data_IF_468612226111
#
_entry.id   IF_468612226111
#
_cell.length_a   1.000
_cell.length_b   1.000
_cell.length_c   1.000
_cell.angle_alpha   90.00
_cell.angle_beta   90.00
_cell.angle_gamma   90.00
#
_symmetry.space_group_name_H-M   'P 1'
#
loop_
_entity.id
_entity.type
_entity.pdbx_description
1 polymer ?
#
# COMPACT_ATOMS: atom_id res chain seq x y z
N UNK A 1 11.61 16.38 1.83
CA UNK A 1 11.91 15.66 2.24
C UNK A 1 11.15 14.23 2.34
N UNK A 2 11.13 13.16 1.78
CA UNK A 2 10.85 11.90 1.71
C UNK A 2 11.46 11.17 3.46
N UNK A 3 12.30 10.74 2.41
CA UNK A 3 13.92 10.26 3.54
C UNK A 3 13.85 10.47 5.34
N UNK A 4 13.33 12.34 5.30
CA UNK A 4 13.12 12.54 6.87
C UNK A 4 12.07 11.92 7.32
N UNK A 5 10.89 12.27 6.99
CA UNK A 5 10.03 11.29 7.46
C UNK A 5 9.96 9.63 7.62
N UNK A 6 10.16 9.15 7.14
CA UNK A 6 10.46 7.57 7.04
C UNK A 6 11.39 7.66 8.26
N UNK A 7 12.74 8.28 8.58
CA UNK A 7 13.47 8.20 9.45
C UNK A 7 12.99 8.34 10.82
N UNK A 8 11.66 9.44 11.21
CA UNK A 8 10.98 9.73 11.90
C UNK A 8 10.47 8.78 12.66
N UNK A 9 9.21 7.95 11.35
CA UNK A 9 8.22 6.60 11.65
C UNK A 9 9.77 5.72 12.07
N UNK A 10 10.55 5.25 11.57
CA UNK A 10 11.17 4.53 11.83
C UNK A 10 12.06 4.33 13.56
N UNK A 11 12.42 5.44 13.28
CA UNK A 11 12.83 5.80 14.96
C UNK A 11 11.71 5.71 16.19
N UNK A 12 10.34 6.18 15.92
CA UNK A 12 9.00 6.06 16.53
C UNK A 12 8.66 4.86 17.26
N UNK A 13 8.80 4.17 15.80
CA UNK A 13 7.98 2.81 15.79
C UNK A 13 8.90 1.82 15.79
N UNK A 14 9.77 2.03 15.04
CA UNK A 14 10.69 0.43 14.91
C UNK A 14 11.48 0.19 15.74
N UNK A 15 12.24 1.40 16.12
CA UNK A 15 13.00 1.23 16.96
C UNK A 15 12.47 1.14 18.71
N UNK A 16 11.04 1.46 18.84
CA UNK A 16 10.36 0.71 20.60
C UNK A 16 9.94 -0.47 20.35
N UNK A 17 10.02 -1.01 19.10
CA UNK A 17 9.57 -2.50 18.31
C UNK A 17 10.44 -3.44 18.75
N UNK A 18 11.42 -2.95 18.39
CA UNK A 18 13.05 -3.59 18.19
C UNK A 18 13.21 -5.28 19.32
N UNK A 19 12.86 -4.67 20.54
CA UNK A 19 12.71 -5.78 21.62
C UNK A 19 11.67 -6.48 21.71
N UNK A 20 10.57 -6.74 21.18
CA UNK A 20 9.29 -6.84 21.66
C UNK A 20 9.20 -8.62 20.50
N UNK A 21 8.40 -9.05 20.86
CA UNK A 21 8.47 -10.44 19.96
C UNK A 21 6.69 -10.37 19.87
N UNK A 22 6.22 -10.84 18.42
CA UNK A 22 4.63 -10.92 18.45
C UNK A 22 4.53 -12.29 18.03
N UNK A 23 3.58 -12.78 18.36
CA UNK A 23 2.80 -14.13 17.44
C UNK A 23 1.98 -14.48 16.84
N UNK A 24 1.16 -12.68 16.77
CA UNK A 24 0.53 -13.05 15.08
C UNK A 24 0.64 -11.28 14.87
N UNK A 25 -0.13 -11.32 13.67
CA UNK A 25 0.38 -10.18 12.68
C UNK A 25 -0.77 -9.02 13.61
N UNK A 26 -1.80 -9.20 14.09
CA UNK A 26 -3.11 -8.55 14.73
C UNK A 26 -2.28 -7.39 15.85
N UNK A 27 -1.35 -8.49 16.68
CA UNK A 27 -0.62 -7.76 17.96
C UNK A 27 0.10 -6.88 17.73
N UNK A 28 0.86 -6.94 16.08
CA UNK A 28 2.25 -6.26 15.70
C UNK A 28 1.22 -5.15 15.04
N UNK A 29 0.04 -5.32 14.33
CA UNK A 29 -0.67 -3.72 14.09
C UNK A 29 -0.82 -3.29 15.03
N UNK A 30 -1.48 -3.64 16.02
CA UNK A 30 -2.11 -2.86 16.92
C UNK A 30 -1.17 -2.31 17.55
N UNK A 31 0.00 -2.94 18.23
CA UNK A 31 1.20 -1.84 18.44
C UNK A 31 1.87 -1.11 17.54
N UNK A 32 1.73 -1.16 16.42
CA UNK A 32 2.13 -0.19 15.39
C UNK A 32 1.06 0.81 15.50
N UNK A 33 0.00 1.06 15.66
CA UNK A 33 -1.16 1.65 15.23
C UNK A 33 -0.95 2.84 16.79
N UNK A 34 -0.80 2.04 18.12
CA UNK A 34 -0.21 2.85 19.66
C UNK A 34 0.32 3.43 19.18
N UNK A 35 1.67 3.67 18.76
CA UNK A 35 2.67 4.10 18.44
C UNK A 35 2.48 5.39 17.60
N UNK A 36 1.77 4.91 16.28
CA UNK A 36 1.51 5.86 15.56
C UNK A 36 0.61 7.38 16.02
N UNK A 37 -0.15 6.79 16.58
CA UNK A 37 -1.45 7.10 17.46
C UNK A 37 -0.42 8.78 18.43
N UNK A 38 0.65 8.03 19.47
CA UNK A 38 1.28 8.80 19.74
C UNK A 38 2.00 9.66 19.28
N UNK A 39 2.79 9.43 18.71
CA UNK A 39 3.99 10.15 17.44
C UNK A 39 3.22 11.13 16.86
N UNK A 40 1.71 11.14 16.08
CA UNK A 40 1.04 12.12 15.10
C UNK A 40 0.26 13.14 16.16
N UNK A 41 -0.19 12.88 17.64
CA UNK A 41 -0.51 13.52 18.48
C UNK A 41 0.17 14.50 19.27
N UNK A 42 1.74 14.19 18.84
CA UNK A 42 2.57 14.72 19.95
C UNK A 42 3.35 16.19 18.78
N UNK A 43 3.15 17.37 19.90
CA UNK A 43 3.97 18.41 19.29
C UNK A 43 5.21 18.35 18.78
N UNK A 44 5.37 19.24 17.65
CA UNK A 44 6.24 18.95 16.66
C UNK A 44 7.04 19.69 17.54
N UNK A 45 8.47 19.52 17.28
CA UNK A 45 10.14 20.39 17.94
C UNK A 45 10.02 21.35 17.98
N UNK A 46 9.46 22.60 16.81
CA UNK A 46 9.46 23.72 16.21
C UNK A 46 8.26 24.86 16.87
N UNK A 47 6.88 23.66 16.85
CA UNK A 47 5.75 24.29 16.95
C UNK A 47 4.79 23.64 17.99
N UNK A 48 3.96 24.38 18.62
CA UNK A 48 3.23 23.97 19.73
C UNK A 48 1.60 23.14 19.05
N UNK A 49 1.72 22.75 17.61
CA UNK A 49 0.79 21.92 16.96
C UNK A 49 1.92 20.74 16.72
N UNK A 50 0.98 19.61 16.72
CA UNK A 50 0.82 18.14 16.34
C UNK A 50 0.80 17.72 14.46
N UNK A 51 1.30 16.57 14.35
CA UNK A 51 1.12 16.09 13.22
C UNK A 51 -0.41 16.24 12.86
N UNK A 52 -0.93 15.65 13.57
CA UNK A 52 -2.84 15.84 13.89
C UNK A 52 -3.37 16.46 13.45
N UNK A 53 -2.95 18.03 13.96
CA UNK A 53 -3.63 19.23 14.08
C UNK A 53 -3.21 19.86 13.15
N UNK A 54 -2.12 19.93 12.19
CA UNK A 54 -1.60 19.52 10.53
C UNK A 54 -2.57 19.14 9.84
N UNK A 55 -3.20 17.93 9.99
CA UNK A 55 -3.55 16.94 9.36
C UNK A 55 -5.37 17.69 9.24
N UNK A 56 -5.38 17.58 10.40
CA UNK A 56 -7.31 18.21 10.96
C UNK A 56 -7.18 19.63 10.20
N UNK A 57 -6.11 20.53 10.29
CA UNK A 57 -6.63 21.72 9.73
C UNK A 57 -6.34 22.09 8.43
N UNK A 58 -5.29 21.39 7.73
CA UNK A 58 -4.62 21.52 6.28
C UNK A 58 -4.91 20.54 5.55
N UNK A 59 -4.85 19.54 5.57
CA UNK A 59 -5.16 18.43 4.85
C UNK A 59 -6.57 17.75 4.78
N UNK A 60 -7.26 17.42 5.57
CA UNK A 60 -8.83 17.00 5.82
C UNK A 60 -9.45 17.99 5.07
N UNK A 61 -9.29 19.40 5.13
CA UNK A 61 -10.48 19.87 4.15
C UNK A 61 -10.20 20.07 2.84
N UNK A 62 -8.81 20.19 2.33
CA UNK A 62 -8.45 19.71 1.28
C UNK A 62 -8.68 18.25 0.67
N UNK A 63 -9.08 16.92 1.60
CA UNK A 63 -8.90 15.68 0.49
C UNK A 63 -10.51 15.44 -0.04
N UNK A 64 -10.68 15.22 -0.87
CA UNK A 64 -11.84 14.30 -1.51
C UNK A 64 -12.46 13.33 -0.74
N UNK A 65 -13.53 13.33 -0.93
CA UNK A 65 -14.70 11.99 -0.19
C UNK A 65 -14.06 10.70 -0.39
N UNK A 66 -14.01 10.11 0.56
CA UNK A 66 -13.77 8.89 0.24
C UNK A 66 -14.28 8.11 -0.95
N UNK A 67 -13.49 7.45 -1.83
CA UNK A 67 -14.30 6.83 -3.16
C UNK A 67 -14.97 5.51 -2.43
N UNK A 68 -15.98 5.59 -3.49
CA UNK A 68 -17.11 3.95 -3.02
C UNK A 68 -16.62 3.08 -3.33
N UNK A 69 -15.81 2.90 -4.35
CA UNK A 69 -14.87 1.84 -5.01
C UNK A 69 -13.23 1.77 -4.06
N UNK A 70 -13.32 0.72 -3.43
CA UNK A 70 -11.65 0.37 -3.06
C UNK A 70 -10.73 0.80 -4.36
N UNK A 71 -9.36 1.17 -3.97
CA UNK A 71 -8.29 0.98 -4.79
C UNK A 71 -7.79 -0.47 -5.13
N UNK A 72 -7.89 -0.37 -6.42
CA UNK A 72 -7.95 -2.11 -6.67
C UNK A 72 -6.57 -1.46 -7.18
N UNK A 73 -5.38 -2.20 -6.89
CA UNK A 73 -3.72 -2.06 -7.45
C UNK A 73 -3.80 -3.25 -8.75
N UNK A 74 -3.54 -3.45 -9.74
CA UNK A 74 -3.41 -3.72 -10.85
C UNK A 74 -1.73 -3.59 -11.49
N UNK A 75 -1.24 -4.63 -11.80
CA UNK A 75 -0.36 -4.95 -12.60
C UNK A 75 -0.93 -4.72 -14.01
N UNK A 76 -0.39 -4.59 -15.34
CA UNK A 76 -0.55 -4.48 -16.59
C UNK A 76 0.80 -5.31 -17.47
N UNK A 77 0.38 -5.89 -18.28
CA UNK A 77 1.58 -7.18 -18.76
C UNK A 77 0.41 -7.64 -20.52
N UNK A 78 1.73 -7.00 -21.55
CA UNK A 78 1.48 -7.58 -22.49
C UNK A 78 1.50 -9.38 -22.94
N UNK A 79 0.97 -9.54 -23.36
CA UNK A 79 1.43 -10.93 -23.78
C UNK A 79 0.86 -11.51 -25.05
N UNK A 80 1.27 -12.92 -25.96
CA UNK A 80 1.04 -12.99 -26.79
C UNK A 80 0.31 -14.20 -26.25
N UNK A 81 -0.75 -14.27 -27.30
CA UNK A 81 -1.60 -15.29 -27.17
C UNK A 81 -1.00 -16.27 -28.30
N UNK A 82 -0.50 -17.85 -27.62
CA UNK A 82 -0.01 -18.45 -28.58
C UNK A 82 -1.15 -19.58 -29.34
N UNK A 83 -1.01 -20.39 -29.75
CA UNK A 83 -1.41 -21.89 -30.65
C UNK A 83 -2.72 -22.06 -30.17
N UNK A 84 -2.37 -22.85 -28.88
CA UNK A 84 -3.13 -23.56 -28.58
C UNK A 84 -3.90 -22.69 -27.36
N UNK A 85 -4.24 -21.57 -27.80
CA UNK A 85 -5.45 -20.34 -27.43
C UNK A 85 -4.39 -19.80 -25.72
N UNK A 86 -3.25 -20.17 -25.00
CA UNK A 86 -3.09 -20.30 -23.98
C UNK A 86 -2.19 -19.04 -24.00
N UNK A 87 -2.00 -17.89 -22.75
CA UNK A 87 -1.27 -17.09 -22.42
C UNK A 87 -0.10 -17.63 -21.35
N UNK A 88 0.48 -17.36 -21.14
CA UNK A 88 1.86 -17.67 -19.76
C UNK A 88 2.06 -16.27 -19.12
N UNK A 89 1.66 -16.81 -17.76
CA UNK A 89 1.75 -15.78 -16.69
C UNK A 89 2.05 -16.54 -15.25
N UNK A 90 3.77 -15.87 -14.72
CA UNK A 90 3.87 -16.30 -13.87
C UNK A 90 4.26 -18.15 -13.56
N UNK A 91 4.40 -18.44 -14.89
CA UNK A 91 4.72 -20.08 -15.02
C UNK A 91 3.06 -20.59 -15.16
N UNK A 92 2.33 -20.24 -15.07
CA UNK A 92 0.91 -20.80 -15.16
C UNK A 92 0.53 -20.77 -16.72
N UNK A 93 -0.68 -21.07 -17.29
CA UNK A 93 -0.93 -21.06 -18.69
C UNK A 93 -2.56 -20.91 -17.98
N UNK A 94 -2.78 -19.54 -18.98
CA UNK A 94 -4.47 -19.37 -18.95
C UNK A 94 -5.17 -19.66 -20.30
N UNK A 95 -6.31 -20.03 -20.38
CA UNK A 95 -6.61 -19.88 -21.45
C UNK A 95 -7.66 -18.84 -21.81
N UNK A 96 -7.53 -18.46 -23.05
CA UNK A 96 -8.25 -17.16 -23.97
C UNK A 96 -9.07 -17.69 -24.83
N UNK A 97 -10.20 -16.91 -25.33
CA UNK A 97 -10.88 -17.10 -26.28
C UNK A 97 -10.43 -17.27 -27.57
N UNK A 98 -10.64 -18.68 -28.14
CA UNK A 98 -9.83 -18.82 -29.87
C UNK A 98 -9.46 -17.64 -30.48
N UNK A 99 -10.42 -16.84 -30.51
CA UNK A 99 -10.40 -15.63 -31.68
C UNK A 99 -9.43 -14.94 -31.44
N UNK A 100 -8.30 -14.68 -30.04
CA UNK A 100 -7.72 -14.21 -30.28
C UNK A 100 -6.19 -14.67 -30.47
N UNK A 101 -5.90 -16.03 -30.73
CA UNK A 101 -4.92 -16.52 -31.59
C UNK A 101 -3.96 -16.13 -31.97
N UNK A 102 -2.53 -15.72 -31.89
CA UNK A 102 -1.87 -14.59 -32.21
C UNK A 102 -1.69 -13.31 -32.35
N UNK A 103 -2.86 -12.72 -31.36
CA UNK A 103 -2.84 -11.40 -31.03
C UNK A 103 -1.98 -11.23 -29.55
N UNK A 104 -1.83 -10.04 -29.17
CA UNK A 104 -1.42 -8.81 -28.47
C UNK A 104 -2.13 -8.39 -27.04
N UNK A 105 -2.31 -9.46 -26.40
CA UNK A 105 -3.48 -8.83 -25.41
C UNK A 105 -2.89 -8.18 -24.23
N UNK A 106 -3.42 -7.79 -22.84
CA UNK A 106 -3.33 -7.24 -21.34
C UNK A 106 -3.74 -7.45 -21.00
N UNK A 107 -3.07 -8.01 -20.61
CA UNK A 107 -3.49 -8.51 -19.05
C UNK A 107 -3.62 -7.94 -17.87
N UNK A 108 -4.99 -7.88 -16.87
CA UNK A 108 -5.15 -6.75 -15.59
C UNK A 108 -4.93 -8.32 -14.86
N UNK A 109 -3.72 -8.05 -13.55
CA UNK A 109 -3.36 -9.10 -12.69
C UNK A 109 -3.92 -8.42 -11.37
N UNK A 110 -4.51 -8.67 -10.46
CA UNK A 110 -4.30 -8.37 -9.08
C UNK A 110 -3.50 -9.22 -8.22
N UNK A 111 -2.94 -7.97 -7.34
CA UNK A 111 -2.10 -9.35 -6.29
C UNK A 111 -2.86 -9.47 -5.41
N UNK A 112 -2.47 -10.60 -4.92
CA UNK A 112 -3.53 -11.04 -3.48
C UNK A 112 -3.22 -9.88 -2.44
#
# INVERSE_FOLDING_TARGET
KVEVAVQVVERWILARLRHHTFFCLSDLNTAIRQLLQEMNARPLQRQKVSRWDLFETLDRPALHPLPSTPYEYAQWKKAKVSIDYHIEFNRRLYSVPHALVGEVVELRIRLP
#
